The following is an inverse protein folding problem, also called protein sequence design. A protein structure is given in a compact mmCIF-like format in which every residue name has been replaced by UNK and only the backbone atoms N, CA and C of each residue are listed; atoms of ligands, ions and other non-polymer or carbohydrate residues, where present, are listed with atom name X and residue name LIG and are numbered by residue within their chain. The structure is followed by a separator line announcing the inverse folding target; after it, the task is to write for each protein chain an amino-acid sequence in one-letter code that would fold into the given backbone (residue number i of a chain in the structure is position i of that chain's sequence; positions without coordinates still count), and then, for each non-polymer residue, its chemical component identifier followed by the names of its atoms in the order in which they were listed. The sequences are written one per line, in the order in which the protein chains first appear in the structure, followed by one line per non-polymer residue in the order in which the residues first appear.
data_IF_765102760050
#
_entry.id   IF_765102760050
#
_cell.length_a   1.000
_cell.length_b   1.000
_cell.length_c   1.000
_cell.angle_alpha   90.00
_cell.angle_beta   90.00
_cell.angle_gamma   90.00
#
_symmetry.space_group_name_H-M   'P 1'
#
loop_
_entity.id
_entity.type
_entity.pdbx_description
1 polymer ?
#
# COMPACT_ATOMS: atom_id res chain seq x y z
N UNK A 1 13.90 3.49 27.02
CA UNK A 1 13.13 2.30 25.75
C UNK A 1 14.06 2.75 24.07
N UNK A 2 14.10 1.98 23.87
CA UNK A 2 14.91 1.56 22.70
C UNK A 2 14.22 2.30 21.50
N UNK A 3 14.65 3.64 21.20
CA UNK A 3 14.36 4.53 20.12
C UNK A 3 15.81 4.30 18.92
N UNK A 4 15.68 3.40 18.52
CA UNK A 4 16.27 3.16 17.26
C UNK A 4 15.51 3.04 15.78
N UNK A 5 15.84 3.90 14.81
CA UNK A 5 15.06 3.80 13.58
C UNK A 5 15.60 2.28 12.55
N UNK A 6 16.57 1.51 13.18
CA UNK A 6 17.25 0.48 12.71
C UNK A 6 16.02 -1.01 13.07
N UNK A 7 14.98 -0.90 14.15
CA UNK A 7 13.51 -1.88 14.29
C UNK A 7 12.71 -1.38 13.26
N UNK A 8 13.15 -0.04 12.14
CA UNK A 8 12.08 0.54 11.42
C UNK A 8 12.40 -0.12 10.08
N UNK A 9 13.47 0.16 9.90
CA UNK A 9 14.55 -0.52 8.80
C UNK A 9 13.89 -1.35 7.72
N UNK A 10 13.49 -2.17 7.95
CA UNK A 10 13.63 -3.55 7.22
C UNK A 10 11.92 -3.54 6.82
N UNK A 11 10.69 -2.42 7.52
CA UNK A 11 9.48 -1.70 7.22
C UNK A 11 9.41 -1.13 6.06
N UNK A 12 10.38 -0.73 5.83
CA UNK A 12 10.62 0.95 4.74
C UNK A 12 9.97 0.21 3.60
N UNK A 13 10.29 -1.42 2.80
CA UNK A 13 9.81 -1.24 2.21
C UNK A 13 8.38 -1.25 1.66
N UNK A 14 8.01 -1.81 3.19
CA UNK A 14 6.23 -2.09 3.12
C UNK A 14 5.96 -0.49 3.08
N UNK A 15 5.94 0.40 3.62
CA UNK A 15 5.45 1.44 3.62
C UNK A 15 5.57 2.52 2.31
N UNK A 16 6.36 1.70 1.80
CA UNK A 16 6.95 2.47 0.38
C UNK A 16 6.01 2.13 -0.94
N UNK A 17 5.80 0.64 -0.66
CA UNK A 17 4.28 0.05 -1.20
C UNK A 17 3.19 0.62 -1.23
N UNK A 18 2.88 1.06 0.11
CA UNK A 18 1.46 1.51 0.65
C UNK A 18 1.50 3.11 -0.09
N UNK A 19 2.59 3.97 0.49
CA UNK A 19 2.80 5.26 -0.43
C UNK A 19 2.71 5.65 -1.82
N UNK A 20 3.41 4.01 -2.51
CA UNK A 20 3.40 4.28 -3.80
C UNK A 20 2.21 3.53 -4.26
N UNK A 21 1.08 2.93 -4.19
CA UNK A 21 -0.07 2.77 -4.36
C UNK A 21 -1.32 3.99 -4.18
N UNK A 22 -0.61 5.02 -2.88
CA UNK A 22 -1.47 5.65 -3.24
C UNK A 22 -1.00 6.95 -4.26
N UNK A 23 0.32 6.93 -4.69
CA UNK A 23 0.88 7.68 -6.01
C UNK A 23 -0.28 7.77 -6.93
N UNK A 24 -0.74 6.05 -7.02
CA UNK A 24 -1.21 5.94 -8.58
C UNK A 24 -3.19 6.59 -8.15
N UNK A 25 -3.15 6.60 -7.24
CA UNK A 25 -4.81 7.54 -6.50
C UNK A 25 -4.80 8.90 -6.66
N UNK A 26 -3.48 9.53 -6.24
CA UNK A 26 -3.16 10.87 -6.43
C UNK A 26 -3.01 11.79 -7.83
N UNK A 27 -2.37 10.65 -8.55
CA UNK A 27 -2.49 11.14 -10.03
C UNK A 27 -3.43 10.85 -11.28
N UNK A 28 -4.81 9.47 -10.41
CA UNK A 28 -5.95 9.57 -11.27
C UNK A 28 -6.83 10.22 -10.73
N UNK A 29 -6.50 11.45 -9.89
CA UNK A 29 -7.56 12.31 -8.93
C UNK A 29 -8.57 11.43 -8.18
N UNK A 30 -8.20 10.37 -7.76
CA UNK A 30 -9.58 9.20 -7.44
C UNK A 30 -9.14 9.54 -5.68
N UNK A 31 -7.86 10.57 -5.01
CA UNK A 31 -8.11 10.72 -3.55
C UNK A 31 -8.89 11.32 -2.62
N UNK A 32 -10.97 11.57 -3.28
CA UNK A 32 -11.17 12.22 -2.56
C UNK A 32 -11.44 13.35 -2.56
N UNK A 33 -11.90 14.30 -1.20
CA UNK A 33 -11.93 15.40 -0.80
C UNK A 33 -10.70 15.69 -0.41
N UNK A 34 -9.39 14.69 0.00
CA UNK A 34 -8.38 15.15 -0.13
C UNK A 34 -7.73 15.77 -1.51
N UNK A 35 -8.01 15.30 -2.73
CA UNK A 35 -7.50 15.45 -3.59
C UNK A 35 -8.83 17.13 -4.11
N UNK A 36 -9.81 16.97 -4.05
CA UNK A 36 -10.70 17.63 -5.02
C UNK A 36 -10.39 19.20 -4.10
N UNK A 37 -10.89 18.74 -2.28
CA UNK A 37 -10.58 20.51 -1.75
C UNK A 37 -9.65 21.03 -1.06
N UNK A 38 -8.28 19.76 -0.61
CA UNK A 38 -7.83 20.27 0.40
C UNK A 38 -6.74 20.54 -0.47
N UNK A 39 -5.70 19.42 -1.51
CA UNK A 39 -4.53 19.70 -2.38
C UNK A 39 -4.87 20.41 -3.18
N UNK A 40 -6.29 20.99 -3.75
CA UNK A 40 -6.67 21.60 -4.96
C UNK A 40 -6.36 22.88 -5.01
N UNK A 41 -5.17 23.41 -4.94
CA UNK A 41 -4.42 24.86 -5.45
C UNK A 41 -5.79 26.11 -5.78
N UNK A 42 -7.03 25.71 -6.33
CA UNK A 42 -7.59 26.54 -7.01
C UNK A 42 -8.99 26.83 -5.95
N UNK A 43 -9.14 26.15 -5.22
CA UNK A 43 -10.40 26.02 -4.12
C UNK A 43 -9.14 26.00 -2.76
N UNK A 44 -7.79 26.37 -2.05
CA UNK A 44 -7.71 26.83 -1.31
C UNK A 44 -6.41 27.19 -1.20
N UNK A 45 -6.19 28.01 -1.90
CA UNK A 45 -4.50 28.68 -1.80
C UNK A 45 -3.92 29.02 -0.52
N UNK A 46 -4.86 29.79 0.38
CA UNK A 46 -4.24 29.86 2.06
C UNK A 46 -4.04 28.97 2.43
N UNK A 47 -4.58 27.60 2.22
CA UNK A 47 -4.35 26.49 3.18
C UNK A 47 -2.73 25.74 2.74
N UNK A 48 -2.65 25.61 1.21
CA UNK A 48 -1.64 25.36 0.73
C UNK A 48 -0.15 25.87 0.96
N UNK A 49 -0.65 27.48 1.10
CA UNK A 49 0.40 28.70 1.58
C UNK A 49 1.19 28.01 3.30
N UNK A 50 0.74 27.23 3.39
CA UNK A 50 1.14 26.77 4.95
C UNK A 50 2.41 26.01 4.84
N UNK A 51 2.41 24.95 3.48
CA UNK A 51 3.34 24.20 3.11
C UNK A 51 4.51 25.36 2.18
N UNK A 52 5.65 24.99 2.92
CA UNK A 52 6.89 25.75 2.24
C UNK A 52 6.99 25.56 1.15
N UNK A 53 7.40 24.12 1.03
CA UNK A 53 7.84 23.48 -0.45
C UNK A 53 7.15 23.03 -1.57
N UNK A 54 7.33 23.70 -3.22
CA UNK A 54 6.73 23.82 -4.30
C UNK A 54 6.48 22.41 -4.47
N UNK A 55 6.95 21.63 -4.11
CA UNK A 55 7.16 20.33 -4.88
C UNK A 55 5.61 19.76 -3.88
N UNK A 56 5.74 19.59 -2.69
CA UNK A 56 4.25 19.51 -2.02
C UNK A 56 3.29 20.01 -2.71
N UNK A 57 3.49 21.42 -2.67
CA UNK A 57 1.92 22.05 -3.14
C UNK A 57 1.63 21.42 -4.22
N UNK A 58 2.02 20.51 -5.27
CA UNK A 58 1.64 19.84 -6.23
C UNK A 58 0.40 18.73 -6.05
N UNK A 59 -0.67 19.44 -6.60
CA UNK A 59 -1.89 18.24 -6.13
C UNK A 59 -1.64 16.85 -5.78
N UNK A 60 -1.38 16.43 -6.58
CA UNK A 60 -0.78 14.76 -7.11
C UNK A 60 -0.05 14.86 -5.27
N UNK A 61 1.53 15.04 -5.09
CA UNK A 61 1.97 14.89 -3.74
C UNK A 61 1.66 14.86 -2.43
N UNK A 62 0.59 16.42 -2.33
CA UNK A 62 0.07 16.38 -0.94
C UNK A 62 -1.37 15.70 -1.38
N UNK A 63 -1.74 15.37 -2.31
CA UNK A 63 -3.07 14.00 -2.01
C UNK A 63 -2.78 12.48 -1.48
N UNK A 64 -1.39 11.96 -2.40
CA UNK A 64 -0.55 10.92 -1.49
C UNK A 64 -0.19 11.11 -0.39
N UNK A 65 0.67 12.22 0.26
CA UNK A 65 0.54 12.48 1.70
C UNK A 65 0.11 12.62 2.34
N UNK A 66 -1.56 12.98 2.29
CA UNK A 66 -2.54 13.06 3.09
C UNK A 66 -3.41 11.64 3.01
N UNK A 67 -3.27 11.14 1.74
CA UNK A 67 -3.79 9.32 2.06
C UNK A 67 -3.20 8.82 2.87
N UNK A 68 -1.86 8.79 3.46
CA UNK A 68 -0.64 8.04 3.47
C UNK A 68 -1.32 8.30 4.98
N UNK A 69 -1.30 9.77 5.35
CA UNK A 69 -1.73 9.96 6.72
C UNK A 69 -3.22 9.61 7.65
N UNK A 70 -4.04 9.52 6.54
CA UNK A 70 -5.21 8.87 7.03
C UNK A 70 -4.74 7.24 7.16
N UNK A 71 -4.17 6.57 6.40
CA UNK A 71 -3.92 5.32 6.76
C UNK A 71 -3.00 5.53 8.35
N UNK A 72 -1.90 5.93 8.62
CA UNK A 72 -1.44 6.32 10.02
C UNK A 72 -2.53 6.53 10.75
N UNK A 73 -3.52 7.39 11.34
CA UNK A 73 -4.02 7.84 11.96
C UNK A 73 -5.20 6.24 12.05
N UNK A 74 -5.73 6.03 11.28
CA UNK A 74 -6.32 4.74 11.57
C UNK A 74 -5.74 3.66 11.98
N UNK A 75 -4.29 3.33 12.18
CA UNK A 75 -3.44 1.87 12.79
C UNK A 75 -3.66 2.11 14.03
N UNK A 76 -3.87 0.84 14.89
CA UNK A 76 -4.00 0.47 16.14
C UNK A 76 -2.79 0.05 16.52
N UNK A 77 -1.78 -0.36 16.16
CA UNK A 77 -0.53 -1.16 16.26
C UNK A 77 0.73 0.23 16.47
N UNK A 78 0.47 0.89 17.61
CA UNK A 78 1.36 1.81 18.04
C UNK A 78 3.11 1.77 17.61
N UNK A 79 3.50 0.43 17.02
CA UNK A 79 4.97 -0.10 16.70
C UNK A 79 4.65 0.59 15.50
N UNK A 80 4.07 0.26 14.20
CA UNK A 80 3.13 0.51 13.01
C UNK A 80 2.98 1.99 12.84
N UNK A 81 2.32 2.48 13.70
CA UNK A 81 2.08 3.79 13.95
C UNK A 81 3.41 4.50 14.02
N UNK A 82 4.24 4.60 14.94
CA UNK A 82 5.53 5.03 14.85
C UNK A 82 6.45 5.25 13.45
N UNK A 83 6.57 3.91 13.25
CA UNK A 83 7.40 3.54 12.22
C UNK A 83 6.99 3.75 10.59
N UNK A 84 5.49 3.85 10.83
CA UNK A 84 4.94 4.79 9.12
C UNK A 84 4.94 6.46 9.51
N UNK A 85 5.03 6.87 10.63
CA UNK A 85 5.02 8.17 10.95
C UNK A 85 6.93 8.91 10.49
N UNK A 86 7.90 7.49 11.23
CA UNK A 86 9.19 7.61 10.75
C UNK A 86 9.58 7.79 9.03
N UNK A 87 8.69 6.94 8.39
CA UNK A 87 9.07 6.96 7.03
C UNK A 87 8.39 8.18 6.48
N UNK A 88 7.07 8.48 6.92
CA UNK A 88 6.85 9.60 6.16
C UNK A 88 7.98 10.79 6.28
N UNK A 89 8.56 10.84 7.25
CA UNK A 89 9.69 11.87 7.27
C UNK A 89 10.67 11.43 6.25
N UNK A 90 11.06 10.54 6.01
CA UNK A 90 12.00 10.24 5.18
C UNK A 90 11.26 10.01 3.90
N UNK A 91 9.91 10.02 3.63
CA UNK A 91 9.60 10.06 2.33
C UNK A 91 9.70 11.61 1.81
N UNK A 92 9.36 12.95 2.91
CA UNK A 92 9.41 13.92 2.70
C UNK A 92 10.57 14.16 1.97
N UNK A 93 12.08 13.61 2.54
CA UNK A 93 13.50 14.30 2.50
C UNK A 93 13.15 13.69 0.94
N UNK A 94 12.53 13.07 0.50
CA UNK A 94 12.60 12.85 -0.89
C UNK A 94 12.01 13.30 -2.03
N UNK A 95 11.23 14.08 -1.02
CA UNK A 95 9.97 14.45 -2.06
C UNK A 95 10.15 16.10 -2.16
N UNK A 96 10.97 16.56 -0.91
CA UNK A 96 11.23 18.00 -0.79
C UNK A 96 11.68 18.77 -2.32
N UNK A 97 12.06 20.10 -3.05
CA UNK A 97 12.34 20.07 -4.30
C UNK A 97 13.89 21.08 -3.69
N UNK A 98 13.89 21.33 -2.63
CA UNK A 98 14.80 22.25 -2.16
C UNK A 98 14.85 21.95 -0.53
N UNK A 99 16.26 21.13 -0.04
CA UNK A 99 16.41 20.73 1.30
C UNK A 99 17.69 21.59 1.47
N UNK A 100 17.93 22.38 2.47
CA UNK A 100 18.84 22.93 2.71
C UNK A 100 19.64 22.67 3.98
N UNK A 101 18.59 22.78 5.17
CA UNK A 101 18.98 21.96 6.14
C UNK A 101 17.91 20.97 6.59
N UNK A 102 18.04 20.45 8.02
CA UNK A 102 16.87 19.67 8.23
C UNK A 102 15.66 20.10 8.50
N UNK A 103 15.44 21.41 9.55
CA UNK A 103 14.87 22.43 9.75
C UNK A 103 13.60 22.16 8.42
N UNK A 104 14.21 22.51 6.86
CA UNK A 104 12.66 22.68 5.64
C UNK A 104 12.32 20.96 5.75
N UNK A 105 12.82 19.97 6.26
CA UNK A 105 12.24 18.56 6.28
C UNK A 105 10.80 18.67 8.03
N UNK A 106 11.16 19.21 8.58
CA UNK A 106 10.40 19.43 9.89
C UNK A 106 9.49 20.43 9.97
N UNK A 107 9.53 21.38 8.79
CA UNK A 107 8.68 22.28 9.40
C UNK A 107 7.76 21.55 7.68
N UNK A 108 7.96 21.14 6.94
CA UNK A 108 7.19 20.88 6.17
C UNK A 108 6.37 19.79 6.93
N UNK A 109 6.62 18.70 7.66
CA UNK A 109 6.04 17.84 8.41
C UNK A 109 4.85 18.37 9.29
N UNK A 110 5.49 19.15 9.89
CA UNK A 110 4.74 20.07 10.31
C UNK A 110 3.54 20.31 10.07
N UNK A 111 3.41 21.08 8.66
CA UNK A 111 2.82 22.06 7.82
C UNK A 111 1.62 20.99 7.59
N UNK A 112 2.21 19.84 7.10
CA UNK A 112 1.51 18.95 6.61
C UNK A 112 0.37 18.25 7.63
N UNK A 113 0.94 17.95 8.79
CA UNK A 113 0.29 17.75 10.22
C UNK A 113 -0.93 18.73 10.28
N UNK A 114 -0.91 20.01 10.38
CA UNK A 114 -2.06 21.43 10.15
C UNK A 114 -2.45 21.13 9.01
N UNK A 115 -2.32 21.00 7.75
CA UNK A 115 -3.28 21.18 6.96
C UNK A 115 -4.56 19.77 7.04
N UNK A 116 -3.41 18.64 6.95
CA UNK A 116 -4.77 17.49 7.82
C UNK A 116 -5.66 17.46 8.71
N UNK A 117 -5.63 18.38 9.40
CA UNK A 117 -6.00 18.74 11.30
C UNK A 117 -7.08 19.88 10.96
N UNK A 118 -6.91 20.47 9.49
CA UNK A 118 -7.52 21.72 9.05
C UNK A 118 -8.84 20.97 8.11
N UNK A 119 -8.67 19.94 7.95
CA UNK A 119 -9.43 19.31 6.58
C UNK A 119 -11.30 18.93 7.75
N UNK A 120 -11.15 18.76 9.06
CA UNK A 120 -12.55 18.47 9.71
C UNK A 120 -12.38 19.03 10.75
N UNK A 121 -13.51 20.58 11.08
CA UNK A 121 -13.14 20.59 12.72
C UNK A 121 -13.75 19.58 13.69
N UNK A 122 -13.22 19.26 14.39
CA UNK A 122 -13.22 18.50 16.12
C UNK A 122 -11.92 16.88 15.31
N UNK A 123 -11.51 16.81 14.45
CA UNK A 123 -10.50 15.49 14.41
C UNK A 123 -10.11 15.54 15.52
N UNK A 124 -9.35 14.60 16.02
CA UNK A 124 -8.65 14.39 17.18
C UNK A 124 -7.12 15.15 16.34
N UNK A 125 -5.65 15.27 16.93
CA UNK A 125 -4.76 15.80 17.26
C UNK A 125 -4.11 14.46 16.36
N UNK A 126 -3.65 14.85 14.62
CA UNK A 126 -3.24 13.69 14.47
C UNK A 126 -2.02 12.62 15.25
N UNK A 127 -1.87 11.38 14.91
CA UNK A 127 -0.96 10.54 16.12
C UNK A 127 0.37 10.44 15.72
N UNK A 128 0.70 11.56 14.46
CA UNK A 128 2.24 11.10 14.56
C UNK A 128 2.58 12.61 15.24
N UNK A 129 2.06 13.67 15.71
CA UNK A 129 2.33 14.97 16.93
C UNK A 129 3.28 14.06 18.00
N UNK A 130 2.76 13.06 18.35
CA UNK A 130 3.64 12.28 19.26
C UNK A 130 5.54 11.57 19.03
N UNK A 131 5.34 11.74 17.80
CA UNK A 131 6.83 11.20 17.52
C UNK A 131 7.79 12.25 16.85
N UNK A 132 7.52 13.71 16.86
CA UNK A 132 8.03 14.54 16.02
C UNK A 132 9.68 14.74 16.93
N UNK A 133 9.56 14.49 18.70
CA UNK A 133 10.69 14.85 19.82
C UNK A 133 12.30 13.49 18.89
N UNK A 134 11.82 12.42 18.77
CA UNK A 134 12.18 11.01 18.61
C UNK A 134 12.92 11.40 17.08
N UNK A 135 12.44 11.51 15.78
CA UNK A 135 13.19 12.11 14.54
C UNK A 135 14.39 12.56 14.58
N UNK A 136 14.94 13.41 15.60
CA UNK A 136 15.79 14.42 15.55
C UNK A 136 17.31 13.77 15.26
N UNK A 137 17.74 12.66 16.31
CA UNK A 137 18.59 11.59 15.84
C UNK A 137 19.07 11.01 14.33
N UNK A 138 17.80 10.82 13.80
CA UNK A 138 17.59 10.08 13.00
C UNK A 138 17.55 11.00 11.90
N UNK A 139 17.67 12.02 11.93
CA UNK A 139 17.85 13.11 11.12
C UNK A 139 18.91 13.33 10.09
N UNK A 140 20.32 12.87 10.76
CA UNK A 140 21.60 12.72 9.99
C UNK A 140 21.18 11.52 8.95
N UNK A 141 21.18 10.28 9.64
CA UNK A 141 20.74 9.66 8.92
C UNK A 141 19.79 9.37 7.64
N UNK A 142 18.85 10.17 7.62
CA UNK A 142 17.74 10.21 6.61
C UNK A 142 18.44 10.85 5.77
N UNK A 143 18.65 11.74 5.95
CA UNK A 143 19.84 13.01 5.26
C UNK A 143 20.79 12.22 4.45
N UNK A 144 21.24 11.49 4.36
CA UNK A 144 22.76 10.61 4.15
C UNK A 144 22.68 9.17 3.50
N UNK A 145 21.02 9.00 3.51
CA UNK A 145 20.43 7.88 2.53
C UNK A 145 19.89 8.95 1.35
N UNK A 146 19.00 10.19 1.35
CA UNK A 146 18.71 11.08 0.74
C UNK A 146 19.67 11.28 -0.39
N UNK A 147 21.21 11.95 0.88
CA UNK A 147 22.01 12.17 -0.34
C UNK A 147 22.92 10.73 -1.69
N UNK A 148 22.47 9.89 -0.91
CA UNK A 148 23.15 8.98 -1.45
C UNK A 148 22.42 8.42 -2.61
N UNK A 149 20.92 8.45 -2.28
CA UNK A 149 19.60 8.15 -3.57
C UNK A 149 19.68 8.73 -4.77
N UNK A 150 19.87 10.48 -3.90
CA UNK A 150 20.08 11.42 -5.11
C UNK A 150 21.04 11.47 -6.07
N UNK A 151 22.04 11.12 -5.60
CA UNK A 151 23.51 10.83 -6.49
C UNK A 151 23.62 10.00 -7.12
N UNK A 152 22.80 8.45 -6.63
CA UNK A 152 22.45 6.96 -7.10
C UNK A 152 21.83 7.87 -8.70
N UNK A 153 20.37 8.36 -7.95
CA UNK A 153 19.38 8.73 -9.10
C UNK A 153 20.05 9.80 -10.38
N UNK A 154 20.84 10.71 -9.65
CA UNK A 154 21.77 11.78 -11.17
C UNK A 154 22.39 10.85 -11.63
N UNK A 155 23.43 10.19 -11.18
CA UNK A 155 24.20 9.25 -12.48
C UNK A 155 23.71 7.87 -12.86
N UNK A 156 22.89 7.90 -14.22
CA UNK A 156 22.87 6.39 -14.42
C UNK A 156 23.69 5.51 -13.62
N UNK A 157 23.39 4.29 -13.23
CA UNK A 157 23.64 3.30 -12.61
C UNK A 157 25.03 3.15 -12.78
N UNK A 158 25.38 2.95 -14.40
CA UNK A 158 26.79 2.49 -15.09
C UNK A 158 28.08 2.98 -14.81
N UNK A 159 28.02 4.40 -13.91
CA UNK A 159 29.56 4.15 -13.06
C UNK A 159 29.95 4.64 -11.84
N UNK A 160 28.44 3.92 -10.69
CA UNK A 160 28.72 4.08 -9.22
C UNK A 160 29.97 4.06 -8.67
N UNK A 161 30.79 2.69 -9.30
CA UNK A 161 32.27 2.46 -8.86
C UNK A 161 33.04 3.18 -8.67
N UNK A 162 32.79 4.18 -9.23
CA UNK A 162 34.39 5.33 -9.57
C UNK A 162 34.09 6.66 -8.73
N UNK A 163 33.26 6.32 -8.19
CA UNK A 163 32.94 7.84 -7.38
C UNK A 163 33.16 7.68 -6.11
N UNK A 164 34.38 8.33 -5.37
CA UNK A 164 34.91 8.45 -4.20
C UNK A 164 34.16 8.90 -3.28
N UNK A 165 33.71 9.97 -3.73
CA UNK A 165 32.64 10.36 -2.46
C UNK A 165 31.56 9.53 -2.35
N UNK A 166 30.63 9.34 -2.67
CA UNK A 166 29.85 8.30 -3.26
C UNK A 166 30.28 7.14 -2.33
N UNK A 167 31.33 6.51 -2.81
CA UNK A 167 31.94 5.48 -2.00
C UNK A 167 32.35 5.41 -0.55
N UNK A 168 32.98 7.18 -0.55
CA UNK A 168 33.40 7.48 0.98
C UNK A 168 32.31 7.57 1.95
N UNK A 169 30.90 8.02 1.45
CA UNK A 169 29.78 8.27 2.24
C UNK A 169 28.96 7.02 2.50
N UNK A 170 29.30 6.16 2.05
CA UNK A 170 28.62 5.09 1.59
C UNK A 170 29.30 4.29 2.79
N UNK A 171 30.50 4.10 2.98
CA UNK A 171 31.62 3.46 3.74
C UNK A 171 31.16 4.29 5.43
N UNK A 172 31.56 5.58 5.42
CA UNK A 172 30.79 6.17 6.62
C UNK A 172 29.55 6.01 6.79
N UNK A 173 28.70 5.35 6.30
CA UNK A 173 27.46 4.96 6.85
C UNK A 173 27.56 3.77 7.14
N UNK A 174 27.96 2.90 6.77
CA UNK A 174 28.15 1.20 6.88
C UNK A 174 29.21 1.60 8.04
N UNK A 175 30.13 1.99 8.53
CA UNK A 175 31.38 1.99 9.62
C UNK A 175 30.38 2.63 10.98
N UNK A 176 29.77 3.94 10.70
CA UNK A 176 29.16 3.79 11.82
C UNK A 176 28.24 3.11 12.22
N UNK A 177 27.62 2.36 11.00
CA UNK A 177 26.36 1.13 11.61
C UNK A 177 26.88 0.27 12.37
N UNK A 178 27.65 -0.48 11.75
CA UNK A 178 28.72 -1.67 12.18
C UNK A 178 29.04 -1.35 13.60
N UNK A 179 29.67 -0.22 13.99
CA UNK A 179 30.12 0.36 15.74
C UNK A 179 28.99 0.08 15.83
N UNK A 180 27.96 0.57 15.69
CA UNK A 180 26.74 1.48 16.78
C UNK A 180 26.04 -0.38 17.15
N UNK A 181 26.02 -1.44 16.27
CA UNK A 181 25.67 -2.22 16.13
C UNK A 181 26.24 -3.12 17.21
N UNK A 182 27.78 -3.27 16.89
CA UNK A 182 28.50 -3.86 18.03
C UNK A 182 28.96 -3.27 19.33
N UNK A 183 28.33 -1.65 19.76
CA UNK A 183 28.20 -1.11 20.76
C UNK A 183 27.30 -1.37 21.39
N UNK A 184 25.98 -1.30 20.88
CA UNK A 184 24.87 -1.86 21.35
C UNK A 184 24.91 -2.94 21.46
N UNK A 185 25.07 -4.06 23.02
CA UNK A 185 25.70 -4.96 23.35
C UNK A 185 25.17 -5.94 22.16
N UNK A 186 25.91 -7.24 21.61
CA UNK A 186 25.43 -7.70 21.07
C UNK A 186 24.01 -8.84 21.65
N UNK A 187 22.92 -8.61 20.77
CA UNK A 187 21.96 -9.30 20.94
C UNK A 187 22.77 -10.39 20.05
N UNK A 188 23.65 -11.09 20.83
CA UNK A 188 23.90 -12.65 19.48
C UNK A 188 22.72 -13.28 20.36
N UNK A 189 22.73 -13.95 18.81
CA UNK A 189 21.48 -15.02 19.21
C UNK A 189 21.98 -16.19 19.71
N UNK A 190 23.14 -16.17 20.99
CA UNK A 190 23.45 -17.17 21.85
C UNK A 190 22.39 -16.86 22.76
N UNK A 191 21.35 -18.12 22.11
CA UNK A 191 20.43 -18.94 22.86
C UNK A 191 21.74 -19.23 24.16
N UNK A 192 21.71 -18.74 24.77
CA UNK A 192 22.28 -19.65 26.44
C UNK A 192 21.77 -20.99 26.44
N UNK A 193 22.22 -21.76 25.97
CA UNK A 193 22.18 -23.33 26.44
C UNK A 193 22.63 -23.53 27.52
N UNK A 194 21.55 -22.56 28.23
CA UNK A 194 21.64 -23.06 29.59
C UNK A 194 20.75 -24.58 29.55
N UNK A 195 21.29 -25.70 29.92
CA UNK A 195 21.55 -26.72 30.36
C UNK A 195 20.29 -26.90 31.03
N UNK A 196 18.98 -26.92 30.44
CA UNK A 196 17.85 -26.83 30.95
C UNK A 196 17.75 -28.82 30.79
N UNK A 197 17.81 -29.22 31.87
CA UNK A 197 17.57 -31.30 31.48
C UNK A 197 16.14 -30.78 31.44
N UNK A 198 16.40 -32.02 29.87
CA UNK A 198 15.25 -32.48 29.35
C UNK A 198 14.18 -33.54 29.73
N UNK A 199 13.54 -32.04 30.74
CA UNK A 199 12.03 -32.80 30.97
C UNK A 199 10.87 -32.78 29.80
N UNK A 200 11.02 -33.96 29.38
CA UNK A 200 10.08 -34.21 28.21
C UNK A 200 8.64 -33.54 28.31
N UNK A 201 8.73 -32.57 28.41
CA UNK A 201 7.07 -31.70 28.24
C UNK A 201 6.33 -32.22 26.78
N UNK A 202 5.85 -33.65 27.15
CA UNK A 202 5.14 -33.79 26.54
C UNK A 202 4.42 -32.88 25.55
N UNK A 203 4.21 -32.07 25.09
CA UNK A 203 3.28 -30.90 24.18
C UNK A 203 2.21 -31.70 23.17
N UNK A 204 1.47 -32.44 24.10
CA UNK A 204 0.21 -32.76 23.40
C UNK A 204 -0.70 -31.36 22.25
N UNK A 205 -0.41 -31.46 21.85
CA UNK A 205 -0.81 -29.93 20.91
C UNK A 205 -2.39 -30.65 20.67
N UNK A 206 -3.50 -30.32 21.63
CA UNK A 206 -4.65 -30.49 20.93
C UNK A 206 -5.13 -29.78 19.12
N UNK A 207 -4.93 -30.31 18.41
CA UNK A 207 -5.12 -29.45 16.85
C UNK A 207 -6.33 -29.63 16.76
N UNK A 208 -7.61 -30.50 17.67
CA UNK A 208 -8.76 -30.71 18.14
C UNK A 208 -9.38 -28.93 17.73
N UNK A 209 -8.92 -27.84 19.17
CA UNK A 209 -8.58 -26.88 19.28
C UNK A 209 -8.61 -25.89 17.99
N UNK A 210 -7.10 -25.51 17.67
CA UNK A 210 -7.31 -24.77 16.58
C UNK A 210 -8.88 -24.71 14.90
N UNK A 211 -9.05 -26.22 14.96
CA UNK A 211 -9.83 -26.42 14.11
C UNK A 211 -11.20 -26.29 14.64
N UNK A 212 -12.01 -26.17 15.50
CA UNK A 212 -12.57 -25.75 16.34
C UNK A 212 -12.76 -24.08 16.11
N UNK A 213 -12.10 -23.45 16.55
CA UNK A 213 -11.90 -21.83 16.21
C UNK A 213 -12.62 -21.79 15.07
N UNK A 214 -11.37 -22.04 13.82
CA UNK A 214 -11.66 -21.80 12.37
C UNK A 214 -12.90 -22.29 12.27
N UNK A 215 -13.32 -23.05 12.16
CA UNK A 215 -14.64 -23.58 11.92
C UNK A 215 -16.07 -22.94 12.55
N UNK A 216 -16.06 -22.73 14.08
CA UNK A 216 -16.59 -21.14 14.43
C UNK A 216 -16.54 -19.99 13.97
N UNK A 217 -15.48 -19.62 13.19
CA UNK A 217 -15.36 -17.95 13.18
C UNK A 217 -15.58 -17.98 11.58
N UNK A 218 -15.50 -18.72 10.82
CA UNK A 218 -15.73 -19.25 9.52
C UNK A 218 -17.63 -19.63 9.20
N UNK A 219 -18.03 -19.89 10.25
CA UNK A 219 -19.70 -20.14 10.24
C UNK A 219 -19.85 -18.94 11.03
N UNK A 220 -19.28 -17.82 11.85
CA UNK A 220 -20.08 -16.69 12.03
C UNK A 220 -19.52 -15.53 10.73
N UNK A 221 -18.55 -15.49 10.10
CA UNK A 221 -18.85 -14.78 9.03
C UNK A 221 -19.56 -15.26 8.01
N UNK A 222 -20.12 -16.67 7.65
CA UNK A 222 -21.08 -16.75 6.37
C UNK A 222 -22.27 -16.67 7.28
N UNK A 223 -23.25 -16.38 8.37
CA UNK A 223 -24.26 -16.24 8.78
C UNK A 223 -24.20 -14.76 8.76
N UNK A 224 -23.61 -13.95 9.45
CA UNK A 224 -23.01 -12.61 9.03
C UNK A 224 -23.06 -12.22 7.59
N UNK A 225 -22.35 -12.42 6.62
CA UNK A 225 -22.78 -12.20 5.30
C UNK A 225 -24.19 -12.51 4.74
N UNK A 226 -24.86 -13.76 5.42
CA UNK A 226 -26.18 -14.23 4.73
C UNK A 226 -27.25 -13.33 5.30
N UNK A 227 -26.70 -12.91 6.73
CA UNK A 227 -27.84 -11.94 7.36
C UNK A 227 -27.85 -10.04 6.67
N UNK A 228 -26.56 -9.74 5.95
CA UNK A 228 -26.29 -8.37 5.30
C UNK A 228 -27.39 -8.81 3.93
N UNK A 229 -26.51 -10.14 3.58
CA UNK A 229 -27.04 -10.28 2.44
C UNK A 229 -28.62 -10.20 2.04
N UNK A 230 -29.81 -10.59 2.86
CA UNK A 230 -30.85 -11.09 3.12
C UNK A 230 -31.66 -9.97 3.51
N UNK A 231 -30.92 -9.21 4.43
CA UNK A 231 -31.66 -8.33 5.38
C UNK A 231 -31.44 -6.69 5.24
N UNK A 232 -30.11 -6.60 4.09
CA UNK A 232 -29.99 -5.46 4.15
C UNK A 232 -30.33 -5.01 2.18
N UNK A 233 -30.35 -3.64 2.51
CA UNK A 233 -30.82 -3.44 0.35
C UNK A 233 -29.52 -3.00 -0.37
N UNK A 234 -28.41 -3.70 0.26
CA UNK A 234 -27.27 -4.78 -0.83
C UNK A 234 -27.85 -5.50 -1.81
N UNK A 235 -28.70 -6.39 -1.28
CA UNK A 235 -29.38 -7.11 -2.55
C UNK A 235 -29.95 -7.01 -3.25
N UNK A 236 -30.85 -5.61 -3.20
CA UNK A 236 -31.26 -5.13 -4.11
C UNK A 236 -30.35 -4.18 -5.16
N UNK A 237 -29.53 -4.01 -4.27
CA UNK A 237 -27.85 -3.53 -4.70
C UNK A 237 -27.72 -4.30 -5.97
N UNK A 238 -27.29 -5.16 -5.77
CA UNK A 238 -26.18 -6.61 -6.22
C UNK A 238 -27.08 -6.89 -7.36
N UNK A 239 -28.61 -7.24 -7.29
CA UNK A 239 -29.45 -7.19 -8.46
C UNK A 239 -29.72 -6.34 -9.01
N UNK A 240 -29.30 -5.26 -9.28
CA UNK A 240 -29.40 -4.18 -9.74
C UNK A 240 -28.09 -4.09 -10.86
N UNK A 241 -27.09 -4.53 -9.82
CA UNK A 241 -25.31 -4.71 -10.68
C UNK A 241 -25.54 -5.97 -11.84
N UNK A 242 -26.29 -6.84 -11.24
CA UNK A 242 -26.43 -7.87 -11.98
C UNK A 242 -27.38 -7.56 -13.30
N UNK A 243 -28.57 -7.03 -13.07
CA UNK A 243 -29.29 -6.95 -14.20
C UNK A 243 -28.55 -5.89 -14.77
N UNK A 244 -28.27 -4.72 -14.46
CA UNK A 244 -27.07 -3.89 -15.53
C UNK A 244 -26.60 -4.67 -16.42
N UNK A 245 -24.92 -5.29 -15.24
CA UNK A 245 -24.23 -5.97 -16.52
C UNK A 245 -25.17 -6.79 -17.21
N UNK A 246 -25.86 -8.35 -17.12
CA UNK A 246 -26.62 -8.69 -17.85
C UNK A 246 -27.16 -7.84 -19.05
N UNK A 247 -28.11 -7.25 -19.30
CA UNK A 247 -28.26 -5.70 -19.77
C UNK A 247 -27.08 -5.23 -20.99
N UNK A 248 -26.20 -5.56 -20.20
CA UNK A 248 -24.85 -4.67 -21.10
C UNK A 248 -24.62 -5.59 -21.95
N UNK A 249 -24.36 -6.90 -21.42
CA UNK A 249 -23.83 -8.29 -22.36
C UNK A 249 -25.01 -8.40 -22.89
N UNK A 250 -26.35 -8.48 -23.05
CA UNK A 250 -27.12 -8.80 -24.32
C UNK A 250 -27.06 -7.87 -25.13
N UNK A 251 -27.00 -6.83 -24.90
CA UNK A 251 -26.49 -5.71 -26.11
C UNK A 251 -25.04 -6.01 -26.59
N UNK A 252 -24.19 -6.38 -26.22
CA UNK A 252 -22.91 -7.07 -27.26
C UNK A 252 -23.25 -7.85 -27.56
N UNK A 253 -23.77 -9.04 -27.02
CA UNK A 253 -24.47 -10.12 -27.95
C UNK A 253 -25.41 -9.96 -28.94
N UNK A 254 -26.39 -9.11 -28.82
CA UNK A 254 -27.05 -8.31 -29.72
C UNK A 254 -26.50 -7.33 -31.49
N UNK A 255 -25.54 -6.52 -30.18
CA UNK A 255 -24.29 -5.79 -31.62
C UNK A 255 -23.53 -7.11 -32.38
N UNK A 256 -23.14 -8.46 -31.20
CA UNK A 256 -22.35 -9.06 -32.30
C UNK A 256 -23.32 -9.43 -33.38
N UNK A 257 -24.66 -10.20 -33.19
CA UNK A 257 -25.44 -10.86 -33.98
C UNK A 257 -25.91 -10.29 -35.01
N UNK A 258 -25.97 -8.64 -35.13
CA UNK A 258 -25.71 -7.79 -36.33
C UNK A 258 -24.54 -7.59 -36.98
N UNK A 259 -23.92 -8.12 -36.17
CA UNK A 259 -22.24 -7.89 -37.17
C UNK A 259 -21.71 -8.75 -37.94
N UNK A 260 -22.59 -10.43 -37.40
CA UNK A 260 -22.98 -11.83 -38.65
C UNK A 260 -24.10 -11.34 -39.63
N UNK A 261 -23.79 -10.92 -40.39
CA UNK A 261 -24.47 -11.24 -41.46
C UNK A 261 -24.81 -12.00 -41.87
N UNK A 262 -25.81 -12.48 -42.88
CA UNK A 262 -26.66 -13.76 -42.49
C UNK A 262 -25.48 -14.71 -43.22
N UNK A 263 -24.88 -15.53 -42.50
CA UNK A 263 -23.79 -16.24 -43.67
C UNK A 263 -25.27 -17.30 -44.53
N UNK A 264 -25.13 -16.52 -45.52
CA UNK A 264 -25.42 -17.69 -46.84
C UNK A 264 -24.86 -18.95 -46.43
N UNK A 265 -25.38 -19.61 -46.11
CA UNK A 265 -24.48 -21.21 -45.73
C UNK A 265 -24.54 -21.68 -47.44
N UNK A 266 -23.65 -21.69 -47.95
CA UNK A 266 -22.78 -22.04 -49.40
C UNK A 266 -22.49 -23.46 -48.91
N UNK A 267 -23.12 -24.38 -48.04
CA UNK A 267 -22.85 -25.87 -48.30
C UNK A 267 -23.89 -26.12 -48.92
N UNK A 268 -23.41 -26.32 -50.35
CA UNK A 268 -23.67 -27.14 -51.47
C UNK A 268 -23.48 -28.76 -50.71
N UNK A 269 -24.57 -29.28 -49.71
CA UNK A 269 -24.16 -30.53 -49.26
C UNK A 269 -24.68 -31.25 -50.96
N UNK A 270 -24.08 -31.98 -51.36
CA UNK A 270 -24.54 -33.10 -52.41
C UNK A 270 -24.83 -34.21 -51.35
N UNK A 271 -26.29 -34.60 -52.16
CA UNK A 271 -26.62 -36.00 -51.33
C UNK A 271 -26.25 -36.99 -52.11
N UNK A 272 -24.49 -37.45 -52.62
CA UNK A 272 -24.79 -38.66 -52.78
C UNK A 272 -25.97 -39.73 -52.01
N UNK A 273 -26.09 -40.49 -53.10
CA UNK A 273 -26.46 -41.96 -53.04
C UNK A 273 -26.11 -42.59 -52.09
N UNK A 274 -27.38 -42.95 -51.31
CA UNK A 274 -27.84 -44.15 -50.88
C UNK A 274 -29.70 -44.62 -50.79
N UNK A 275 -29.13 -45.41 -51.89
CA UNK A 275 -29.86 -46.56 -51.66
C UNK A 275 -30.49 -47.42 -50.82
N UNK A 276 -31.30 -47.36 -50.06
CA UNK A 276 -32.13 -48.87 -49.03
C UNK A 276 -33.19 -49.30 -49.75
N UNK A 277 -33.08 -50.19 -50.30
CA UNK A 277 -34.16 -51.33 -51.07
C UNK A 277 -34.04 -52.54 -49.49
N UNK A 278 -35.03 -51.91 -48.61
CA UNK A 278 -35.44 -53.33 -47.65
C UNK A 278 -37.11 -54.11 -48.30
N UNK A 279 -36.69 -54.86 -49.57
CA UNK A 279 -37.30 -56.29 -49.74
C UNK A 279 -36.91 -56.63 -48.13
N UNK A 280 -37.81 -56.77 -47.32
CA UNK A 280 -38.18 -58.78 -46.79
C UNK A 280 -39.73 -58.73 -46.54
N UNK A 281 -40.18 -60.08 -47.12
CA UNK A 281 -41.34 -60.31 -46.94
C UNK A 281 -41.10 -61.52 -46.10
N UNK A 282 -42.42 -62.03 -45.48
CA UNK A 282 -43.21 -63.68 -45.43
C UNK A 282 -42.82 -63.62 -43.47
N UNK A 283 -43.83 -63.63 -42.83
CA UNK A 283 -44.88 -64.45 -42.87
C UNK A 283 -46.06 -64.68 -42.57
#
# INVERSE_FOLDING_TARGET
MENSIYKFLPLLPIYNEIMNNYKNEANTGTGGSWHSDVCNIKHRQKRLEIINDENLKKQNICTEAMLYLVDIQTMDNSTLEKSSCIYLYFWLSHNLKHINNIEDITNNYDNLLKLYESFGNGLPDHKCNKYKIQIIEDLRLIKDIHDIHNYAKKRKIINLNKDATFVQKAMSLKNYYDKKIQTKGTVTCDTKMTSVTETAVSCKNNIAFPIIITLFVTSLITISLFILHKYTSFSSYLKSIISYKRNKYNHIGEEINRFHGPQISNSIVRDDEYYMLYNYQKY
#
